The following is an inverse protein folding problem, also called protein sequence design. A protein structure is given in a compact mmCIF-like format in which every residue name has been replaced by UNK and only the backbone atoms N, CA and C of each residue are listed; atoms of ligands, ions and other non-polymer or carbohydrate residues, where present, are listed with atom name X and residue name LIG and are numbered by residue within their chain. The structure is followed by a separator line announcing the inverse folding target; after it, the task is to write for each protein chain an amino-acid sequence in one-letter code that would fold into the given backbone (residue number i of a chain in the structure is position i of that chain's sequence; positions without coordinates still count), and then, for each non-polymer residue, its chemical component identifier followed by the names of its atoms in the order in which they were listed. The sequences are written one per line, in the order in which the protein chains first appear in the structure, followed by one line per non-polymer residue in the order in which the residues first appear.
data_IF_933929735325
#
_entry.id   IF_933929735325
#
_cell.length_a   1.000
_cell.length_b   1.000
_cell.length_c   1.000
_cell.angle_alpha   90.00
_cell.angle_beta   90.00
_cell.angle_gamma   90.00
#
_symmetry.space_group_name_H-M   'P 1'
#
loop_
_entity.id
_entity.type
_entity.pdbx_description
1 polymer ?
#
# COMPACT_ATOMS: atom_id res chain seq x y z
N UNK A 1 0.15 -1.32 7.75
CA UNK A 1 0.46 -2.77 7.47
C UNK A 1 0.35 -3.28 6.04
N UNK A 2 1.60 -3.65 4.89
CA UNK A 2 1.58 -4.14 3.93
C UNK A 2 0.87 -4.88 3.26
N UNK A 3 -0.34 -5.18 2.24
CA UNK A 3 -0.65 -6.00 1.96
C UNK A 3 -0.38 -7.27 2.08
N UNK A 4 -0.59 -8.82 2.08
CA UNK A 4 0.27 -9.56 1.93
C UNK A 4 0.06 -10.50 0.62
N UNK A 5 1.19 -10.94 0.36
CA UNK A 5 1.69 -11.18 -1.27
C UNK A 5 0.81 -12.46 -1.63
N UNK A 6 -0.08 -12.44 -2.70
CA UNK A 6 -0.93 -13.53 -3.17
C UNK A 6 0.38 -14.45 -4.20
N UNK A 7 0.96 -14.58 -3.75
CA UNK A 7 2.03 -15.58 -4.88
C UNK A 7 2.34 -16.79 -3.63
N UNK A 8 2.33 -18.32 -4.67
CA UNK A 8 2.79 -19.21 -3.59
C UNK A 8 4.04 -19.42 -3.24
N UNK A 9 3.92 -19.92 -1.94
CA UNK A 9 5.43 -19.83 -1.13
C UNK A 9 6.18 -21.12 -2.48
N UNK A 10 7.22 -20.36 -2.91
CA UNK A 10 8.00 -21.57 -3.41
C UNK A 10 9.21 -21.76 -2.28
N UNK A 11 9.80 -22.77 -2.12
CA UNK A 11 11.08 -22.82 -1.33
C UNK A 11 12.25 -22.52 -2.40
N UNK A 12 13.48 -21.70 -1.56
CA UNK A 12 14.33 -21.33 -1.94
C UNK A 12 15.19 -22.35 -2.19
N UNK A 13 15.97 -22.89 -3.20
CA UNK A 13 16.74 -24.27 -2.96
C UNK A 13 18.27 -23.33 -3.56
N UNK A 14 18.17 -22.36 -4.41
CA UNK A 14 19.62 -22.00 -4.47
C UNK A 14 19.73 -20.44 -4.17
N UNK A 15 21.18 -19.75 -3.59
CA UNK A 15 20.90 -18.56 -3.64
C UNK A 15 20.86 -17.85 -5.02
N UNK A 16 21.31 -18.59 -6.06
CA UNK A 16 21.45 -18.07 -7.43
C UNK A 16 19.59 -17.62 -7.73
N UNK A 17 18.86 -17.94 -7.27
CA UNK A 17 16.95 -17.62 -7.34
C UNK A 17 17.32 -16.30 -7.16
N UNK A 18 17.40 -15.88 -5.58
CA UNK A 18 17.70 -14.52 -5.41
C UNK A 18 18.23 -13.60 -6.13
N UNK A 19 19.40 -13.73 -6.82
CA UNK A 19 20.26 -12.95 -7.82
C UNK A 19 19.48 -13.13 -8.97
N UNK A 20 19.00 -14.07 -9.63
CA UNK A 20 18.02 -13.95 -10.87
C UNK A 20 16.80 -12.79 -10.32
N UNK A 21 16.58 -13.07 -9.60
CA UNK A 21 15.07 -12.12 -9.23
C UNK A 21 15.79 -10.93 -9.44
N UNK A 22 16.26 -10.35 -8.69
CA UNK A 22 17.05 -9.18 -8.68
C UNK A 22 17.51 -8.46 -10.03
N UNK A 23 18.11 -9.76 -10.75
CA UNK A 23 18.67 -9.36 -12.32
C UNK A 23 17.58 -9.36 -12.97
N UNK A 24 16.02 -9.94 -12.89
CA UNK A 24 15.17 -9.86 -14.04
C UNK A 24 14.41 -8.30 -13.67
N UNK A 25 15.17 -7.56 -12.78
CA UNK A 25 14.56 -5.75 -12.96
C UNK A 25 15.42 -4.95 -13.77
N UNK A 26 16.56 -5.61 -14.56
CA UNK A 26 17.23 -4.96 -15.20
C UNK A 26 16.45 -4.65 -16.85
N UNK A 27 16.16 -2.99 -16.71
CA UNK A 27 15.74 -2.49 -18.33
C UNK A 27 16.71 -1.51 -19.18
N UNK A 28 16.43 -1.53 -20.34
CA UNK A 28 17.57 -0.78 -21.12
C UNK A 28 16.81 0.82 -20.80
N UNK A 29 17.40 1.54 -21.48
CA UNK A 29 17.39 3.00 -21.05
C UNK A 29 16.12 3.48 -21.21
N UNK A 30 15.34 2.97 -23.11
CA UNK A 30 14.04 3.15 -23.30
C UNK A 30 12.97 3.15 -22.11
N UNK A 31 12.99 2.30 -21.12
CA UNK A 31 12.01 1.48 -20.27
C UNK A 31 12.30 2.23 -19.34
N UNK A 32 13.51 3.19 -18.89
CA UNK A 32 13.46 3.14 -17.08
C UNK A 32 12.13 4.07 -17.02
N UNK A 33 11.42 4.73 -16.04
CA UNK A 33 10.34 4.87 -15.50
C UNK A 33 10.71 6.02 -13.96
N UNK A 34 9.99 6.83 -13.88
CA UNK A 34 10.26 6.85 -12.62
C UNK A 34 8.87 7.01 -11.57
N UNK A 35 9.13 5.87 -10.44
CA UNK A 35 7.86 6.32 -9.40
C UNK A 35 7.89 6.90 -8.59
N UNK A 36 6.88 7.76 -7.60
CA UNK A 36 6.93 8.45 -6.67
C UNK A 36 6.34 8.11 -5.17
N UNK A 37 6.38 8.42 -4.28
CA UNK A 37 6.02 7.77 -2.55
C UNK A 37 6.19 9.79 -1.92
N UNK A 38 4.73 9.38 -1.36
CA UNK A 38 4.67 10.19 -0.97
C UNK A 38 3.73 10.34 0.28
N UNK A 39 4.31 10.51 1.68
CA UNK A 39 3.42 10.43 3.08
C UNK A 39 2.77 11.46 3.63
N UNK A 40 1.47 11.29 4.46
CA UNK A 40 0.83 12.68 4.88
C UNK A 40 0.35 12.45 5.83
N UNK A 41 1.06 13.46 6.93
CA UNK A 41 0.07 12.72 8.36
C UNK A 41 -1.71 13.45 8.65
N UNK A 42 -2.93 12.45 8.53
CA UNK A 42 -3.90 12.72 8.47
C UNK A 42 -4.04 13.51 10.59
N UNK A 43 -5.25 13.98 10.35
CA UNK A 43 -5.31 14.81 11.80
C UNK A 43 -6.86 15.53 11.47
N UNK A 44 -7.27 15.59 12.94
CA UNK A 44 -8.67 16.44 13.05
C UNK A 44 -8.68 17.56 13.38
N UNK A 45 -9.40 18.43 12.88
CA UNK A 45 -9.35 19.77 12.82
C UNK A 45 -9.40 20.54 14.13
N UNK A 46 -10.58 19.45 14.79
CA UNK A 46 -11.82 20.10 16.07
C UNK A 46 -10.27 19.94 17.00
N UNK A 47 -9.60 18.94 17.65
CA UNK A 47 -8.24 18.40 18.55
C UNK A 47 -7.01 18.56 18.07
N UNK A 48 -6.95 18.17 16.65
CA UNK A 48 -5.47 18.01 15.97
C UNK A 48 -4.81 16.54 16.17
N UNK A 49 -5.76 15.70 17.27
CA UNK A 49 -5.11 14.29 17.05
C UNK A 49 -5.03 13.70 15.39
N UNK A 50 -4.03 12.59 15.56
CA UNK A 50 -4.11 11.86 14.71
C UNK A 50 -5.27 10.66 14.54
N UNK A 51 -5.97 10.25 13.00
CA UNK A 51 -7.06 9.42 13.34
C UNK A 51 -6.61 7.81 13.99
N UNK A 52 -7.14 7.33 14.73
CA UNK A 52 -7.43 5.90 14.95
C UNK A 52 -7.87 5.59 13.59
N UNK A 53 -7.39 3.76 14.24
CA UNK A 53 -8.16 3.36 12.80
C UNK A 53 -9.36 3.42 12.48
N UNK A 54 -10.02 2.61 13.79
CA UNK A 54 -11.63 2.50 13.97
C UNK A 54 -11.69 3.58 14.05
N UNK A 55 -13.42 3.85 13.86
CA UNK A 55 -14.47 5.09 13.99
C UNK A 55 -14.61 5.55 12.58
N UNK A 56 -15.89 6.42 12.49
CA UNK A 56 -16.36 7.14 11.77
C UNK A 56 -15.88 8.61 11.16
N UNK A 57 -14.53 8.58 12.17
CA UNK A 57 -13.63 9.69 11.78
C UNK A 57 -12.27 8.93 10.90
N UNK A 58 -12.03 7.53 11.32
CA UNK A 58 -10.53 6.51 11.42
C UNK A 58 -9.97 6.30 10.10
N UNK A 59 -9.83 5.99 10.20
CA UNK A 59 -8.58 5.51 8.85
C UNK A 59 -9.34 4.46 7.66
N UNK A 60 -9.66 3.64 8.21
CA UNK A 60 -10.55 2.73 7.59
C UNK A 60 -11.70 3.57 6.98
N UNK A 61 -12.37 4.51 7.61
CA UNK A 61 -13.81 5.46 7.25
C UNK A 61 -12.86 6.66 6.30
N UNK A 62 -11.99 6.42 6.17
CA UNK A 62 -11.70 7.75 5.06
C UNK A 62 -11.15 6.88 4.03
N UNK A 63 -10.50 5.43 4.07
CA UNK A 63 -10.53 4.19 2.32
C UNK A 63 -11.55 3.88 2.00
N UNK A 64 -12.52 3.32 2.83
CA UNK A 64 -13.81 3.16 2.31
C UNK A 64 -14.25 4.49 1.60
N UNK A 65 -14.32 5.73 2.25
CA UNK A 65 -15.05 6.96 1.79
C UNK A 65 -14.10 7.24 0.22
N UNK A 66 -12.62 6.88 -0.07
CA UNK A 66 -11.91 7.34 -1.04
C UNK A 66 -12.19 6.07 -1.88
N UNK A 67 -12.92 4.74 -1.93
CA UNK A 67 -13.50 4.22 -3.12
C UNK A 67 -14.66 4.12 -4.12
N UNK A 68 -15.57 6.00 -3.23
CA UNK A 68 -16.05 6.11 -4.74
C UNK A 68 -15.68 7.56 -5.58
N UNK A 69 -14.35 6.98 -5.70
CA UNK A 69 -13.48 7.73 -6.89
C UNK A 69 -12.73 6.49 -7.62
N UNK A 70 -13.44 5.35 -7.72
CA UNK A 70 -12.72 4.38 -8.38
C UNK A 70 -11.41 3.74 -7.81
N UNK A 71 -11.60 3.41 -6.73
CA UNK A 71 -10.44 2.93 -5.62
C UNK A 71 -10.88 1.31 -5.15
N UNK A 72 -10.16 0.55 -5.74
CA UNK A 72 -10.63 -1.41 -5.42
C UNK A 72 -10.35 -1.58 -3.73
N UNK A 73 -10.42 -1.62 -3.14
CA UNK A 73 -10.10 -2.04 -1.46
C UNK A 73 -9.37 -3.69 -1.31
N UNK A 74 -8.23 -3.31 -0.61
CA UNK A 74 -7.51 -4.45 -0.48
C UNK A 74 -7.89 -4.74 1.33
N UNK A 75 -8.62 -5.80 1.32
CA UNK A 75 -8.67 -6.29 2.69
C UNK A 75 -7.94 -7.15 3.17
N UNK A 76 -7.74 -7.09 4.79
CA UNK A 76 -7.14 -8.45 5.44
C UNK A 76 -7.93 -8.23 6.69
N UNK A 77 -8.53 -9.66 6.95
CA UNK A 77 -8.95 -10.00 8.17
C UNK A 77 -10.51 -9.23 8.15
N UNK A 78 -10.96 -8.81 6.85
CA UNK A 78 -12.60 -8.61 6.73
C UNK A 78 -11.90 -6.63 6.99
N UNK A 79 -11.23 -5.91 6.99
CA UNK A 79 -10.87 -4.58 6.83
C UNK A 79 -10.40 -4.13 5.95
N UNK A 80 -10.63 -2.91 5.48
CA UNK A 80 -9.98 -1.86 4.02
C UNK A 80 -8.36 -1.38 4.78
N UNK A 81 -7.48 -2.00 3.99
CA UNK A 81 -6.17 -1.84 4.96
C UNK A 81 -5.14 -1.05 3.68
N UNK A 82 -6.04 -1.04 2.61
CA UNK A 82 -5.05 -0.40 1.34
C UNK A 82 -6.17 -0.01 0.45
N UNK A 83 -6.32 0.73 -0.45
CA UNK A 83 -6.59 0.86 -2.13
C UNK A 83 -5.96 0.57 -3.08
N UNK A 84 -6.32 -0.18 -4.38
CA UNK A 84 -5.46 -0.33 -5.54
C UNK A 84 -6.56 1.31 -6.57
N UNK A 85 -5.82 1.02 -7.43
CA UNK A 85 -6.13 1.94 -9.03
C UNK A 85 -5.53 1.94 -10.01
N UNK A 86 -5.26 1.42 -10.66
CA UNK A 86 -4.29 0.88 -11.92
C UNK A 86 -2.86 0.86 -11.71
N UNK A 87 -2.00 1.31 -11.86
CA UNK A 87 -0.42 1.27 -11.27
C UNK A 87 -0.17 2.14 -9.98
N UNK A 88 -1.65 2.33 -9.25
CA UNK A 88 -1.63 3.49 -8.00
C UNK A 88 -1.73 2.54 -6.91
N UNK A 89 -1.33 2.75 -5.72
CA UNK A 89 -1.36 2.44 -4.03
C UNK A 89 -1.68 3.42 -3.63
N UNK A 90 -2.74 3.37 -2.17
CA UNK A 90 -2.73 4.09 -0.65
C UNK A 90 -2.70 3.26 -0.21
N UNK A 91 -1.65 3.28 0.75
CA UNK A 91 -1.20 2.08 1.81
C UNK A 91 -1.21 2.92 3.32
N UNK A 92 -1.23 2.02 4.09
CA UNK A 92 -0.94 2.56 5.42
C UNK A 92 0.85 2.15 6.31
N UNK A 93 1.32 3.58 6.52
CA UNK A 93 2.35 2.91 7.29
C UNK A 93 2.09 2.89 8.92
N UNK A 94 3.08 2.45 9.78
CA UNK A 94 2.70 1.94 10.54
C UNK A 94 1.72 2.67 11.67
N UNK A 95 1.67 3.88 11.84
CA UNK A 95 1.76 4.76 12.24
C UNK A 95 0.48 5.73 12.00
N UNK A 96 -0.11 4.71 10.58
CA UNK A 96 -1.01 5.57 10.11
C UNK A 96 -0.80 6.93 9.45
N UNK A 97 0.22 6.94 8.93
CA UNK A 97 0.57 7.87 7.68
C UNK A 97 0.12 7.37 6.53
N UNK A 98 -1.08 8.06 5.68
CA UNK A 98 -1.22 8.00 4.57
C UNK A 98 -0.35 8.07 3.29
N UNK A 99 0.54 6.75 3.05
CA UNK A 99 1.45 6.76 1.46
C UNK A 99 0.42 7.00 0.15
#
# INVERSE_FOLDING_TARGET
MSSPSHVAETPITDRNELVATLASGEKPKAQWRIGTEHEKFGFRLDDLRPPTFDGDRGIEALLNGLTRFGWDPVQEDGRTIALLRDNASVTLEPAGQLE
#
